data_IF_273759266490
#
_entry.id   IF_273759266490
#
_cell.length_a   1.000
_cell.length_b   1.000
_cell.length_c   1.000
_cell.angle_alpha   90.00
_cell.angle_beta   90.00
_cell.angle_gamma   90.00
#
_symmetry.space_group_name_H-M   'P 1'
#
loop_
_entity.id
_entity.type
_entity.pdbx_description
1 polymer ?
#
# COMPACT_ATOMS: atom_id res chain seq x y z
N UNK A 1 14.25 -5.45 -27.29
CA UNK A 1 14.89 -4.10 -26.92
C UNK A 1 14.54 -4.22 -25.25
N UNK A 2 14.87 -3.18 -24.77
CA UNK A 2 15.08 -3.04 -23.38
C UNK A 2 13.15 -2.58 -22.93
N UNK A 3 13.00 -3.25 -21.93
CA UNK A 3 11.11 -3.42 -21.62
C UNK A 3 11.70 -1.74 -20.74
N UNK A 4 9.85 -0.97 -21.55
CA UNK A 4 9.61 0.30 -20.86
C UNK A 4 8.90 -0.13 -19.51
N UNK A 5 8.70 0.30 -18.61
CA UNK A 5 8.51 0.51 -17.11
C UNK A 5 7.55 1.78 -16.78
N UNK A 6 6.47 2.10 -16.82
CA UNK A 6 5.45 3.07 -16.29
C UNK A 6 5.48 2.41 -14.52
N UNK A 7 6.15 3.55 -13.67
CA UNK A 7 6.00 3.43 -12.21
C UNK A 7 5.39 5.12 -11.60
N UNK A 8 4.32 4.50 -10.97
CA UNK A 8 3.40 5.67 -10.61
C UNK A 8 3.58 6.02 -9.61
N UNK A 9 3.16 7.15 -8.81
CA UNK A 9 3.67 7.44 -6.98
C UNK A 9 5.20 7.58 -6.95
N UNK A 10 5.89 7.86 -6.94
CA UNK A 10 7.10 7.33 -7.46
C UNK A 10 8.08 8.58 -5.96
N UNK A 11 6.92 9.41 -5.18
CA UNK A 11 7.23 9.50 -4.05
C UNK A 11 7.03 9.03 -3.10
N UNK A 12 6.38 7.67 -3.35
CA UNK A 12 5.99 6.77 -2.37
C UNK A 12 7.29 6.35 -1.74
N UNK A 13 6.94 5.74 -0.09
CA UNK A 13 8.45 4.99 0.81
C UNK A 13 8.95 3.61 -0.54
N UNK A 14 8.37 3.06 -1.30
CA UNK A 14 8.81 1.79 -1.23
C UNK A 14 8.96 2.21 -2.90
N UNK A 15 9.10 3.86 -3.72
CA UNK A 15 9.71 3.61 -4.68
C UNK A 15 10.76 3.92 -5.40
N UNK A 16 11.82 4.01 -4.58
CA UNK A 16 13.35 3.63 -4.36
C UNK A 16 13.87 2.48 -4.62
N UNK A 17 13.02 1.01 -3.87
CA UNK A 17 13.46 -0.11 -4.16
C UNK A 17 12.76 -0.44 -5.33
N UNK A 18 11.65 -0.33 -5.66
CA UNK A 18 10.80 -0.49 -7.01
C UNK A 18 11.92 -0.06 -8.58
N UNK A 19 12.24 1.34 -8.41
CA UNK A 19 12.62 1.83 -9.43
C UNK A 19 14.01 0.77 -9.52
N UNK A 20 14.97 1.02 -8.64
CA UNK A 20 16.29 0.13 -8.77
C UNK A 20 16.12 -1.55 -8.94
N UNK A 21 15.20 -2.13 -8.96
CA UNK A 21 15.05 -3.20 -8.92
C UNK A 21 14.64 -3.39 -10.33
N UNK A 22 13.76 -1.95 -11.09
CA UNK A 22 13.16 -2.55 -12.87
C UNK A 22 14.92 -2.20 -13.34
N UNK A 23 15.98 -0.77 -12.59
CA UNK A 23 17.15 -0.83 -13.83
C UNK A 23 17.77 -2.00 -13.28
N UNK A 24 17.33 -2.61 -12.14
CA UNK A 24 18.40 -3.77 -12.33
C UNK A 24 18.11 -4.98 -13.24
N UNK A 25 16.99 -5.02 -13.37
CA UNK A 25 15.87 -5.89 -14.61
C UNK A 25 16.46 -5.69 -15.52
N UNK A 26 17.19 -4.56 -16.04
CA UNK A 26 17.91 -3.86 -17.46
C UNK A 26 16.28 -3.25 -17.57
N UNK A 27 15.56 -2.54 -16.90
CA UNK A 27 14.59 -2.16 -17.78
C UNK A 27 15.13 -0.25 -17.78
N UNK A 28 13.69 0.39 -18.84
CA UNK A 28 13.65 1.45 -18.92
C UNK A 28 12.35 1.84 -17.81
N UNK A 29 12.65 3.04 -16.92
CA UNK A 29 12.11 3.90 -16.09
C UNK A 29 11.34 4.75 -16.23
N UNK A 30 10.16 5.30 -16.63
CA UNK A 30 9.31 6.20 -16.61
C UNK A 30 8.25 6.13 -15.11
N UNK A 31 8.68 7.42 -14.51
CA UNK A 31 8.64 7.84 -13.00
C UNK A 31 7.62 8.45 -13.85
N UNK A 32 6.09 8.49 -12.44
CA UNK A 32 5.03 9.87 -12.50
C UNK A 32 4.80 9.85 -11.22
N UNK A 33 4.31 10.93 -11.22
CA UNK A 33 3.80 11.55 -9.74
C UNK A 33 3.29 12.77 -9.88
N UNK A 34 2.15 13.11 -8.37
CA UNK A 34 1.26 13.95 -8.70
C UNK A 34 1.59 15.22 -8.16
N UNK A 35 2.95 15.58 -8.07
CA UNK A 35 3.85 16.34 -7.44
C UNK A 35 4.87 16.63 -8.62
N UNK A 36 5.65 17.99 -8.79
CA UNK A 36 6.54 18.79 -10.00
C UNK A 36 7.99 17.67 -9.89
N UNK A 37 8.68 17.48 -10.26
CA UNK A 37 10.07 16.99 -10.27
C UNK A 37 10.66 17.31 -8.83
N UNK A 38 11.18 18.42 -9.10
CA UNK A 38 11.52 19.37 -7.86
C UNK A 38 11.30 19.01 -6.23
N UNK A 39 10.18 18.18 -6.24
CA UNK A 39 9.24 17.95 -4.91
C UNK A 39 9.52 16.41 -5.06
N UNK A 40 9.49 15.77 -5.48
CA UNK A 40 10.15 13.94 -5.31
C UNK A 40 11.62 13.70 -5.47
N UNK A 41 11.96 13.05 -4.67
CA UNK A 41 13.53 12.74 -4.88
C UNK A 41 13.51 11.92 -6.06
N UNK A 42 13.20 10.90 -5.97
CA UNK A 42 12.78 9.64 -7.04
C UNK A 42 12.78 9.83 -7.99
N UNK A 43 12.50 11.33 -8.82
CA UNK A 43 12.67 11.59 -9.90
C UNK A 43 13.83 11.65 -10.27
N UNK A 44 14.97 12.18 -9.97
CA UNK A 44 16.70 11.73 -10.36
C UNK A 44 16.96 10.11 -10.41
N UNK A 45 16.23 9.43 -10.08
CA UNK A 45 16.33 8.26 -10.53
C UNK A 45 15.61 7.50 -11.58
N UNK A 46 14.69 8.24 -12.26
CA UNK A 46 14.03 7.56 -12.90
C UNK A 46 14.75 8.18 -14.25
N UNK A 47 14.78 7.24 -15.30
CA UNK A 47 14.90 7.26 -16.56
C UNK A 47 14.30 9.26 -17.47
N UNK A 48 13.10 9.00 -17.11
CA UNK A 48 12.05 10.52 -17.52
C UNK A 48 10.97 10.54 -16.60
N UNK A 49 10.96 11.91 -16.03
CA UNK A 49 9.70 11.85 -15.11
C UNK A 49 8.57 12.57 -15.91
N UNK A 50 7.05 11.97 -15.15
CA UNK A 50 5.90 13.17 -15.39
C UNK A 50 5.21 13.61 -14.52
N UNK A 51 4.63 14.98 -14.36
CA UNK A 51 3.52 14.88 -13.45
C UNK A 51 2.37 14.21 -14.14
N UNK A 52 1.65 13.59 -12.79
CA UNK A 52 0.36 12.92 -12.82
C UNK A 52 -0.94 13.40 -12.76
N UNK A 53 -1.82 13.74 -13.05
CA UNK A 53 -3.15 13.92 -12.06
C UNK A 53 -3.52 13.52 -11.15
N UNK A 54 -4.32 13.73 -10.02
CA UNK A 54 -4.90 12.72 -9.22
C UNK A 54 -5.56 11.69 -9.70
N UNK A 55 -4.99 10.48 -8.61
CA UNK A 55 -6.32 9.56 -9.88
C UNK A 55 -7.53 8.94 -9.13
N UNK A 56 -7.67 10.04 -7.97
CA UNK A 56 -9.57 10.51 -8.15
C UNK A 56 -10.05 11.21 -9.12
N UNK A 57 -9.37 12.31 -9.88
CA UNK A 57 -9.67 12.18 -10.97
C UNK A 57 -9.87 11.63 -12.18
N UNK A 58 -10.65 10.38 -11.77
CA UNK A 58 -10.46 9.05 -12.93
C UNK A 58 -9.91 9.12 -14.27
N UNK A 59 -10.97 9.94 -14.78
CA UNK A 59 -10.86 9.72 -16.51
C UNK A 59 -9.98 10.51 -17.14
N UNK A 60 -8.97 11.57 -16.04
CA UNK A 60 -7.93 12.18 -16.25
C UNK A 60 -6.47 11.60 -16.10
N UNK A 61 -6.77 10.52 -15.08
CA UNK A 61 -5.91 10.04 -14.56
C UNK A 61 -5.62 8.84 -16.13
N UNK A 62 -6.44 7.97 -16.59
CA UNK A 62 -6.74 7.07 -17.38
C UNK A 62 -6.01 7.30 -18.55
N UNK A 63 -6.90 8.84 -19.08
CA UNK A 63 -5.97 8.86 -20.27
C UNK A 63 -4.78 9.61 -20.43
N UNK A 64 -4.14 9.79 -19.34
CA UNK A 64 -2.82 10.52 -18.93
C UNK A 64 -1.76 8.88 -18.87
N UNK A 65 -2.08 7.99 -18.22
CA UNK A 65 -1.80 6.61 -18.15
C UNK A 65 -1.81 5.96 -20.02
N UNK A 66 -2.77 6.26 -20.46
CA UNK A 66 -3.17 6.15 -21.65
C UNK A 66 -1.91 6.38 -23.17
N UNK A 67 -1.69 7.77 -22.72
CA UNK A 67 -1.29 8.95 -23.65
C UNK A 67 0.25 8.47 -23.25
N UNK A 68 0.78 8.54 -22.07
CA UNK A 68 1.97 8.29 -21.50
C UNK A 68 2.74 7.27 -22.51
N UNK A 69 1.93 5.52 -21.84
CA UNK A 69 1.84 4.23 -22.22
C UNK A 69 2.16 4.92 -23.74
N UNK A 70 1.29 5.18 -24.66
CA UNK A 70 1.83 5.54 -26.36
C UNK A 70 2.94 6.17 -26.47
N UNK A 71 3.38 7.46 -25.95
CA UNK A 71 4.76 8.03 -25.78
C UNK A 71 5.69 7.37 -25.64
N UNK A 72 5.83 7.24 -24.64
CA UNK A 72 7.31 5.91 -24.22
C UNK A 72 7.26 4.70 -24.24
N UNK A 73 6.26 4.02 -25.16
CA UNK A 73 6.06 2.86 -25.65
C UNK A 73 6.38 2.09 -24.43
N UNK A 74 5.39 2.34 -22.87
CA UNK A 74 5.40 1.00 -21.73
C UNK A 74 5.14 -0.03 -22.53
N UNK A 75 5.41 -0.79 -21.82
CA UNK A 75 5.47 -2.40 -22.31
C UNK A 75 4.57 -2.88 -20.44
N UNK A 76 5.11 -2.46 -19.39
CA UNK A 76 4.29 -2.42 -17.83
C UNK A 76 4.20 -1.39 -17.46
N UNK A 77 2.92 -1.12 -16.63
CA UNK A 77 2.50 -0.79 -15.70
C UNK A 77 2.77 -1.06 -14.32
N UNK A 78 3.29 0.14 -12.89
CA UNK A 78 3.26 -0.86 -11.98
C UNK A 78 2.59 0.62 -11.17
N UNK A 79 1.78 0.26 -10.95
CA UNK A 79 1.18 1.27 -9.14
C UNK A 79 1.35 0.74 -8.31
N UNK A 80 1.90 2.16 -7.02
CA UNK A 80 2.65 1.60 -6.41
C UNK A 80 1.59 1.71 -4.84
N UNK A 81 0.55 2.64 -5.19
CA UNK A 81 -0.25 3.32 -4.30
C UNK A 81 -1.69 1.87 -4.65
N UNK A 82 -2.82 2.32 -3.30
CA UNK A 82 -3.90 1.89 -2.82
C UNK A 82 -4.95 2.51 -3.55
N UNK A 83 -4.63 4.34 -4.18
CA UNK A 83 -5.60 4.99 -4.77
C UNK A 83 -5.68 4.07 -6.17
N UNK A 84 -4.05 4.17 -6.77
CA UNK A 84 -3.78 3.64 -7.81
C UNK A 84 -4.59 2.54 -8.48
N UNK A 85 -4.17 1.75 -7.73
CA UNK A 85 -4.93 0.12 -7.63
C UNK A 85 -6.14 0.07 -7.91
N UNK A 86 -7.02 0.78 -6.77
CA UNK A 86 -8.56 0.96 -6.91
C UNK A 86 -9.01 1.69 -8.02
N UNK A 87 -8.49 2.76 -8.62
CA UNK A 87 -8.91 3.50 -9.94
C UNK A 87 -8.25 2.46 -11.35
N UNK A 88 -7.11 1.80 -11.40
CA UNK A 88 -6.36 1.56 -12.40
C UNK A 88 -7.41 -0.17 -12.21
N UNK A 89 -8.03 -0.78 -11.34
CA UNK A 89 -8.89 -1.55 -11.48
C UNK A 89 -9.77 -1.59 -12.26
N UNK A 90 -10.38 -0.93 -12.02
CA UNK A 90 -11.76 -0.52 -12.50
C UNK A 90 -11.68 -0.49 -13.96
N UNK A 91 -10.43 -0.22 -14.64
CA UNK A 91 -10.01 -0.38 -16.38
C UNK A 91 -9.46 -0.77 -16.65
N UNK A 92 -9.00 -2.12 -16.12
CA UNK A 92 -7.89 -2.72 -16.46
C UNK A 92 -7.76 -3.67 -17.68
N UNK A 93 -9.20 -4.37 -17.88
CA UNK A 93 -9.75 -4.97 -19.05
C UNK A 93 -9.54 -3.81 -20.69
N UNK A 94 -10.05 -2.18 -20.24
CA UNK A 94 -9.89 -1.55 -21.15
C UNK A 94 -8.38 -0.76 -21.35
N UNK A 95 -7.77 -0.69 -20.22
CA UNK A 95 -6.59 0.04 -20.45
C UNK A 95 -5.07 -0.96 -21.04
N UNK A 96 -5.53 -2.79 -20.38
CA UNK A 96 -4.62 -3.39 -21.19
C UNK A 96 -5.58 -3.91 -23.11
N UNK A 97 -6.80 -3.58 -23.23
CA UNK A 97 -6.95 -3.28 -24.39
C UNK A 97 -6.27 -2.33 -25.33
N UNK A 98 -6.10 -1.08 -24.52
CA UNK A 98 -5.67 0.17 -24.99
C UNK A 98 -4.07 0.03 -25.43
N UNK A 99 -3.64 -0.85 -24.66
CA UNK A 99 -1.87 -0.77 -24.55
C UNK A 99 -1.64 -2.47 -25.29
N UNK A 100 -2.64 -2.93 -25.70
CA UNK A 100 -2.55 -4.61 -26.39
C UNK A 100 -1.41 -4.34 -27.34
N UNK A 101 -1.61 -3.02 -28.49
CA UNK A 101 -0.85 -2.80 -29.80
C UNK A 101 0.68 -2.81 -28.98
N UNK A 102 1.02 -2.58 -27.67
CA UNK A 102 2.19 -2.72 -26.88
C UNK A 102 2.59 -4.12 -26.49
N UNK A 103 1.77 -4.83 -26.44
CA UNK A 103 1.91 -6.17 -25.50
C UNK A 103 1.80 -5.52 -24.12
N UNK A 104 1.31 -4.75 -23.53
CA UNK A 104 1.51 -4.16 -22.19
C UNK A 104 0.71 -4.71 -21.05
N UNK A 105 1.78 -5.02 -19.76
CA UNK A 105 0.83 -5.42 -18.92
C UNK A 105 0.92 -4.50 -17.70
N UNK A 106 -0.31 -4.90 -16.92
CA UNK A 106 -0.20 -4.21 -15.84
C UNK A 106 0.36 -5.33 -14.44
N UNK A 107 1.61 -4.97 -13.56
CA UNK A 107 1.63 -5.99 -12.73
C UNK A 107 1.68 -5.80 -11.71
N UNK A 108 0.56 -6.31 -11.44
CA UNK A 108 -0.39 -6.62 -10.17
C UNK A 108 -1.17 -7.64 -10.72
N UNK A 109 -1.47 -8.54 -9.15
CA UNK A 109 -2.33 -9.73 -8.56
C UNK A 109 -3.65 -9.46 -9.20
N UNK A 110 -4.57 -10.17 -9.79
CA UNK A 110 -5.95 -10.15 -10.83
C UNK A 110 -6.87 -9.22 -9.58
N UNK A 111 -7.92 -8.80 -10.50
CA UNK A 111 -9.01 -8.06 -10.16
C UNK A 111 -9.52 -8.79 -9.03
N UNK A 112 -9.81 -10.36 -9.06
CA UNK A 112 -10.37 -10.48 -8.01
C UNK A 112 -10.09 -11.07 -6.78
N UNK A 113 -8.90 -10.75 -6.58
CA UNK A 113 -7.40 -10.88 -5.49
C UNK A 113 -7.60 -9.56 -4.97
N UNK A 114 -7.27 -8.86 -5.47
CA UNK A 114 -7.19 -7.23 -5.52
C UNK A 114 -8.64 -6.56 -4.79
N UNK A 115 -9.82 -7.56 -5.32
CA UNK A 115 -11.81 -6.65 -4.80
C UNK A 115 -11.54 -7.60 -3.28
N UNK A 116 -10.62 -8.32 -2.87
CA UNK A 116 -10.99 -9.18 -1.98
C UNK A 116 -9.85 -8.87 -0.86
N UNK A 117 -8.81 -8.21 -1.28
CA UNK A 117 -8.04 -7.64 -0.08
C UNK A 117 -8.26 -6.13 0.00
N UNK A 118 -8.92 -5.31 -0.46
CA UNK A 118 -9.13 -4.60 -0.23
C UNK A 118 -10.46 -4.35 0.73
N UNK A 119 -11.49 -5.43 0.54
CA UNK A 119 -12.52 -5.43 1.26
C UNK A 119 -12.28 -6.31 2.66
N UNK A 120 -12.11 -5.50 3.71
CA UNK A 120 -11.82 -5.85 5.43
C UNK A 120 -13.06 -7.03 5.52
N UNK A 121 -14.00 -6.80 5.63
CA UNK A 121 -15.06 -7.25 5.77
C UNK A 121 -15.33 -9.06 5.11
N UNK A 122 -15.43 -8.94 3.68
CA UNK A 122 -15.00 -10.20 2.56
C UNK A 122 -13.80 -10.87 2.95
N UNK A 123 -12.64 -10.12 3.09
CA UNK A 123 -11.30 -10.78 3.39
C UNK A 123 -11.28 -11.99 5.07
N UNK A 124 -11.62 -10.74 6.12
CA UNK A 124 -11.90 -11.42 7.15
C UNK A 124 -12.63 -12.68 7.17
N UNK A 125 -14.09 -12.47 6.55
CA UNK A 125 -14.86 -13.97 6.09
C UNK A 125 -14.30 -15.04 5.34
N UNK A 126 -13.86 -14.67 4.27
CA UNK A 126 -12.91 -15.50 3.53
C UNK A 126 -11.80 -16.25 4.25
N UNK A 127 -11.14 -15.71 5.06
CA UNK A 127 -9.97 -16.27 5.85
C UNK A 127 -10.84 -17.39 7.06
N UNK A 128 -11.88 -16.63 7.94
CA UNK A 128 -12.77 -17.71 9.07
C UNK A 128 -13.03 -18.65 8.62
N UNK A 129 -13.79 -18.72 7.18
CA UNK A 129 -14.25 -20.10 6.26
C UNK A 129 -13.71 -21.26 6.19
N UNK A 130 -12.30 -20.48 5.28
CA UNK A 130 -11.58 -21.31 5.23
C UNK A 130 -10.33 -21.92 6.64
N UNK A 131 -10.45 -21.08 7.66
CA UNK A 131 -9.73 -21.71 8.95
C UNK A 131 -8.30 -21.44 8.57
N UNK A 132 -7.78 -20.09 7.38
CA UNK A 132 -6.33 -20.08 7.02
C UNK A 132 -5.69 -19.25 8.28
N UNK A 133 -5.99 -18.68 8.87
CA UNK A 133 -5.88 -17.45 10.26
C UNK A 133 -6.55 -17.80 11.01
N UNK A 134 -6.07 -17.19 12.11
CA UNK A 134 -7.13 -16.32 12.90
C UNK A 134 -7.60 -15.01 13.36
N UNK A 135 -8.89 -14.57 12.91
CA UNK A 135 -9.42 -12.94 12.47
C UNK A 135 -10.12 -12.52 13.75
N UNK A 136 -10.58 -11.55 13.64
CA UNK A 136 -11.16 -10.62 14.55
C UNK A 136 -12.39 -10.29 14.00
N UNK A 137 -13.53 -10.61 14.32
CA UNK A 137 -14.90 -10.95 13.79
C UNK A 137 -15.37 -9.58 14.17
N UNK A 138 -15.97 -8.54 13.04
CA UNK A 138 -16.50 -7.21 13.31
C UNK A 138 -18.14 -7.09 12.65
N UNK A 139 -18.54 -6.31 13.44
CA UNK A 139 -20.27 -6.48 12.81
C UNK A 139 -19.97 -4.79 12.39
N UNK A 140 -21.00 -4.54 11.57
CA UNK A 140 -21.13 -3.10 10.71
C UNK A 140 -21.92 -2.71 12.22
N UNK A 141 -21.65 -1.01 12.42
CA UNK A 141 -22.16 0.06 13.19
C UNK A 141 -23.32 -0.54 13.50
N UNK A 142 -24.23 -0.16 11.63
CA UNK A 142 -25.72 0.00 12.03
C UNK A 142 -26.14 -1.41 12.56
N UNK A 143 -25.85 -2.53 12.74
CA UNK A 143 -25.91 -3.37 13.14
C UNK A 143 -25.74 -4.10 14.20
N UNK A 144 -24.75 -3.19 15.10
CA UNK A 144 -23.72 -3.44 16.47
C UNK A 144 -24.92 -3.56 17.44
N UNK A 145 -25.81 -4.13 18.22
CA UNK A 145 -25.90 -4.89 19.49
C UNK A 145 -25.36 -4.40 20.27
N UNK A 146 -25.78 -3.18 21.42
CA UNK A 146 -24.49 -2.63 22.11
C UNK A 146 -24.86 -3.11 23.59
N UNK A 147 -25.85 -4.37 23.52
CA UNK A 147 -25.92 -4.80 24.86
C UNK A 147 -25.35 -5.63 25.33
N UNK A 148 -24.29 -6.12 25.28
CA UNK A 148 -23.19 -6.95 25.31
C UNK A 148 -22.06 -6.45 25.04
N UNK A 149 -20.93 -5.68 25.05
CA UNK A 149 -20.13 -4.77 24.16
C UNK A 149 -18.76 -5.05 25.83
N UNK A 150 -17.98 -5.53 25.47
CA UNK A 150 -16.45 -5.58 25.89
C UNK A 150 -15.28 -4.45 25.51
N UNK A 151 -15.43 -3.61 25.99
CA UNK A 151 -14.37 -2.60 25.51
C UNK A 151 -12.82 -2.75 26.45
N UNK A 152 -11.96 -2.01 25.47
CA UNK A 152 -11.95 -1.29 24.14
C UNK A 152 -12.15 -2.27 22.93
N UNK A 153 -13.23 -1.38 22.25
CA UNK A 153 -12.88 -1.27 20.75
C UNK A 153 -12.48 -0.84 19.65
N UNK A 154 -11.99 -0.81 18.41
CA UNK A 154 -12.05 -0.56 17.08
C UNK A 154 -13.06 -0.77 16.31
N UNK A 155 -13.30 0.71 15.87
CA UNK A 155 -14.22 0.95 14.68
C UNK A 155 -13.40 1.19 13.06
N UNK A 156 -13.63 1.18 12.45
CA UNK A 156 -12.69 1.28 11.09
C UNK A 156 -13.41 1.24 9.88
N UNK A 157 -13.32 1.72 8.64
CA UNK A 157 -13.78 1.41 7.44
C UNK A 157 -13.67 0.35 7.29
N UNK A 158 -14.20 -0.09 6.18
CA UNK A 158 -14.09 -1.62 6.16
C UNK A 158 -13.02 -1.64 5.01
N UNK A 159 -13.30 -0.64 3.94
CA UNK A 159 -12.42 -0.35 2.54
C UNK A 159 -11.41 0.91 3.08
N UNK A 160 -11.36 1.09 4.24
CA UNK A 160 -10.53 2.25 4.60
C UNK A 160 -8.62 1.83 4.74
N UNK A 161 -8.13 3.00 4.25
CA UNK A 161 -6.60 2.71 4.22
C UNK A 161 -5.90 3.72 4.97
N UNK A 162 -4.87 3.29 5.38
CA UNK A 162 -3.73 4.44 6.17
C UNK A 162 -4.05 5.05 7.33
N UNK A 163 -4.98 3.53 8.19
CA UNK A 163 -5.78 4.22 9.57
C UNK A 163 -6.82 5.36 9.66
N UNK A 164 -6.98 5.57 8.35
CA UNK A 164 -8.05 6.97 8.14
C UNK A 164 -9.58 6.11 8.56
N UNK A 165 -9.94 7.32 9.23
CA UNK A 165 -11.14 6.95 10.06
C UNK A 165 -11.41 6.38 11.32
N UNK A 166 -9.97 4.98 11.66
CA UNK A 166 -9.82 4.31 12.62
C UNK A 166 -10.24 5.17 13.90
N UNK A 167 -10.71 4.39 14.91
CA UNK A 167 -11.27 4.89 16.46
C UNK A 167 -11.22 3.95 17.12
N UNK A 168 -10.88 3.87 18.45
CA UNK A 168 -10.35 3.12 19.44
C UNK A 168 -11.78 3.90 19.99
N UNK A 169 -12.45 3.05 20.40
CA UNK A 169 -13.63 3.53 21.55
C UNK A 169 -12.79 2.51 23.16
N UNK A 170 -13.11 3.68 23.87
CA UNK A 170 -12.66 3.11 25.12
C UNK A 170 -13.73 3.07 26.16
N UNK A 171 -15.00 3.33 26.09
CA UNK A 171 -16.12 3.42 26.53
C UNK A 171 -17.56 3.12 26.03
N UNK A 172 -18.37 2.99 26.54
CA UNK A 172 -19.92 3.11 25.93
C UNK A 172 -20.59 4.37 25.09
N UNK A 173 -19.48 5.41 26.05
CA UNK A 173 -19.89 7.12 26.04
C UNK A 173 -19.08 7.32 24.43
N UNK A 174 -18.16 6.55 23.90
CA UNK A 174 -17.51 6.90 22.56
C UNK A 174 -18.29 6.39 21.81
N UNK A 175 -18.87 5.32 21.97
CA UNK A 175 -19.63 4.64 20.87
C UNK A 175 -20.77 5.09 20.78
N UNK A 176 -21.71 5.72 21.80
CA UNK A 176 -22.82 6.61 21.44
C UNK A 176 -22.43 8.11 20.80
N UNK A 177 -21.03 8.25 20.95
CA UNK A 177 -20.34 9.88 20.52
C UNK A 177 -20.48 9.58 18.39
N UNK A 178 -20.13 8.30 18.59
CA UNK A 178 -19.57 7.94 17.33
C UNK A 178 -21.02 7.39 16.33
N UNK A 179 -21.96 7.10 16.93
CA UNK A 179 -23.55 6.81 16.66
C UNK A 179 -23.90 8.06 16.58
N UNK A 180 -24.06 8.46 17.46
CA UNK A 180 -24.78 10.43 16.96
C UNK A 180 -24.01 11.30 16.01
N UNK A 181 -22.79 10.80 15.63
CA UNK A 181 -22.01 11.50 14.81
C UNK A 181 -22.11 11.26 13.25
N UNK A 182 -21.99 9.63 13.08
CA UNK A 182 -22.14 9.56 12.41
C UNK A 182 -23.40 9.23 11.17
N UNK A 183 -23.30 9.76 9.91
CA UNK A 183 -24.27 9.04 9.02
C UNK A 183 -24.82 8.10 8.94
N UNK A 184 -26.48 7.39 8.11
CA UNK A 184 -26.58 6.32 8.51
C UNK A 184 -25.90 5.75 7.31
N UNK A 185 -25.14 6.53 6.10
CA UNK A 185 -24.65 5.72 5.47
C UNK A 185 -23.23 4.99 5.64
N UNK A 186 -22.59 5.96 6.66
CA UNK A 186 -21.22 5.72 7.28
C UNK A 186 -20.91 5.08 8.39
N UNK A 187 -22.67 4.57 9.02
CA UNK A 187 -22.54 3.21 9.61
C UNK A 187 -22.73 2.42 9.34
N UNK A 188 -23.10 2.30 7.93
CA UNK A 188 -22.95 0.71 7.19
C UNK A 188 -20.94 0.83 6.51
N UNK A 189 -20.37 1.38 6.24
CA UNK A 189 -19.10 1.52 6.46
C UNK A 189 -18.24 0.98 7.34
N UNK A 190 -18.39 1.43 8.42
CA UNK A 190 -17.75 1.17 9.38
C UNK A 190 -17.86 -0.64 10.29
N UNK A 191 -16.79 -1.11 10.86
CA UNK A 191 -16.54 -2.30 11.48
C UNK A 191 -16.62 -1.43 12.97
N UNK A 192 -17.26 -2.49 13.52
CA UNK A 192 -16.93 -2.80 15.13
C UNK A 192 -15.97 -3.98 15.26
N UNK A 193 -15.69 -3.60 15.90
CA UNK A 193 -14.72 -5.49 16.87
C UNK A 193 -13.29 -5.27 17.77
N UNK A 194 -13.16 -6.16 18.24
CA UNK A 194 -12.85 -6.18 19.63
C UNK A 194 -11.47 -5.27 19.31
N UNK A 195 -11.02 -4.78 20.39
CA UNK A 195 -9.28 -4.18 20.23
C UNK A 195 -8.11 -5.41 20.91
N UNK A 196 -7.73 -6.02 19.93
CA UNK A 196 -6.62 -6.47 20.15
C UNK A 196 -5.34 -5.36 20.64
N UNK A 197 -4.44 -6.01 21.92
CA UNK A 197 -3.55 -5.56 22.53
C UNK A 197 -2.32 -6.29 21.55
N UNK A 198 -1.39 -5.51 21.71
CA UNK A 198 -0.17 -6.47 20.82
C UNK A 198 0.67 -5.75 19.73
N UNK A 199 1.94 -5.96 19.56
CA UNK A 199 2.87 -5.01 18.22
C UNK A 199 1.83 -6.11 16.86
N UNK A 200 2.31 -4.82 15.94
CA UNK A 200 1.63 -4.56 14.56
C UNK A 200 3.05 -5.41 14.08
N UNK A 201 2.46 -6.69 13.46
CA UNK A 201 3.81 -7.26 12.27
C UNK A 201 2.98 -7.00 11.30
N UNK A 202 4.29 -6.86 9.97
CA UNK A 202 4.06 -6.16 8.41
C UNK A 202 4.32 -7.87 7.99
N UNK A 203 4.09 -8.51 6.83
CA UNK A 203 4.65 -9.33 6.36
C UNK A 203 4.52 -9.19 4.81
N UNK A 204 6.03 -8.84 4.35
CA UNK A 204 6.38 -9.09 2.89
C UNK A 204 6.50 -10.40 2.40
N UNK A 205 5.15 -10.54 1.42
CA UNK A 205 4.67 -11.40 0.74
C UNK A 205 4.80 -11.69 -0.81
N UNK A 206 5.70 -12.56 -1.28
CA UNK A 206 5.91 -12.70 -2.60
C UNK A 206 5.25 -13.65 -3.65
N UNK A 207 4.54 -13.82 -3.97
CA UNK A 207 4.08 -15.17 -5.25
C UNK A 207 4.06 -15.04 -6.19
N UNK A 208 4.74 -16.26 -6.88
CA UNK A 208 4.75 -16.60 -7.95
C UNK A 208 4.23 -18.17 -8.47
N UNK A 209 3.10 -17.88 -9.14
CA UNK A 209 1.75 -19.22 -9.64
C UNK A 209 2.84 -19.34 -10.76
N UNK A 210 3.88 -19.24 -11.63
CA UNK A 210 4.41 -20.21 -12.59
C UNK A 210 5.15 -21.20 -11.62
N UNK A 211 5.79 -20.85 -10.74
CA UNK A 211 6.96 -21.54 -10.18
C UNK A 211 6.14 -22.16 -8.67
N UNK A 212 5.31 -21.65 -8.97
CA UNK A 212 4.79 -22.06 -7.78
C UNK A 212 5.91 -21.78 -5.87
N UNK A 213 6.62 -20.63 -6.63
CA UNK A 213 7.37 -20.25 -5.22
C UNK A 213 6.54 -19.03 -4.52
N UNK A 214 6.71 -19.03 -3.48
CA UNK A 214 6.23 -18.24 -1.89
C UNK A 214 7.04 -18.03 -1.08
N UNK A 215 7.36 -17.06 -0.96
CA UNK A 215 8.26 -16.55 -0.09
C UNK A 215 7.88 -15.16 0.95
N UNK A 216 8.21 -15.41 2.18
CA UNK A 216 7.61 -14.66 3.52
C UNK A 216 8.43 -13.94 4.13
N UNK A 217 8.39 -12.71 4.57
CA UNK A 217 9.34 -11.99 5.19
C UNK A 217 8.54 -11.30 6.62
N UNK A 218 8.46 -11.55 8.03
CA UNK A 218 7.56 -11.08 8.63
C UNK A 218 8.53 -10.09 9.27
N UNK A 219 8.02 -8.91 9.73
CA UNK A 219 9.12 -7.42 10.58
C UNK A 219 8.07 -7.07 11.69
N UNK A 220 8.54 -7.18 13.07
CA UNK A 220 7.73 -6.53 14.33
C UNK A 220 7.77 -4.86 13.94
N UNK A 221 7.01 -3.77 13.96
CA UNK A 221 6.80 -2.84 13.90
C UNK A 221 7.81 -1.88 15.16
N UNK A 222 8.76 -1.79 15.36
CA UNK A 222 9.03 -0.71 16.86
C UNK A 222 8.64 0.46 16.67
N UNK A 223 9.21 1.05 15.47
CA UNK A 223 8.45 2.70 15.24
C UNK A 223 7.80 2.72 14.25
N UNK A 224 6.88 4.13 14.33
CA UNK A 224 6.02 4.29 12.93
C UNK A 224 5.22 5.71 12.83
N UNK A 225 5.62 5.99 11.45
CA UNK A 225 4.68 7.47 11.65
C UNK A 225 3.37 7.52 11.97
N UNK A 226 3.19 8.63 11.86
CA UNK A 226 1.29 8.88 12.20
C UNK A 226 0.48 8.19 10.87
N UNK A 227 1.10 8.12 10.13
CA UNK A 227 0.47 7.39 9.00
C UNK A 227 0.82 5.93 8.57
N UNK A 228 1.28 5.24 9.80
CA UNK A 228 1.59 4.00 9.97
C UNK A 228 2.50 3.36 8.91
N UNK A 229 3.50 3.83 8.57
CA UNK A 229 4.70 3.88 7.83
C UNK A 229 5.61 3.29 8.86
N UNK A 230 6.13 1.87 9.15
CA UNK A 230 7.33 1.62 9.72
C UNK A 230 8.80 2.50 9.19
N UNK A 231 9.14 2.72 10.66
CA UNK A 231 10.68 4.10 10.89
C UNK A 231 12.04 2.53 11.15
N UNK A 232 11.32 1.85 12.69
CA UNK A 232 12.22 1.25 12.92
C UNK A 232 11.90 -0.07 13.01
N UNK A 233 11.90 -1.53 12.77
CA UNK A 233 11.69 -3.07 12.61
C UNK A 233 12.24 -3.96 13.25
N UNK A 234 11.84 -5.49 13.99
CA UNK A 234 12.45 -5.79 13.81
C UNK A 234 12.39 -7.28 13.04
N UNK A 235 13.17 -7.40 11.56
CA UNK A 235 12.91 -8.62 11.05
C UNK A 235 12.54 -10.03 11.51
N UNK A 236 12.32 -10.82 11.27
CA UNK A 236 12.22 -12.39 12.04
C UNK A 236 11.83 -13.29 11.08
N UNK A 237 11.85 -14.51 11.79
CA UNK A 237 11.73 -15.63 10.65
C UNK A 237 10.39 -16.26 11.92
N UNK A 238 9.57 -16.54 11.42
CA UNK A 238 8.34 -17.44 11.86
C UNK A 238 7.82 -18.24 11.14
N UNK A 239 7.90 -20.04 11.57
CA UNK A 239 7.16 -20.85 10.44
C UNK A 239 5.61 -20.68 10.39
N UNK A 240 5.24 -20.55 11.75
CA UNK A 240 3.73 -20.27 11.76
C UNK A 240 2.98 -19.69 11.36
N UNK A 241 3.41 -18.53 11.21
CA UNK A 241 3.51 -17.33 10.50
C UNK A 241 3.30 -17.34 8.94
N UNK A 242 4.47 -17.61 8.50
CA UNK A 242 5.08 -17.64 7.29
C UNK A 242 3.89 -18.13 6.48
N UNK A 243 3.59 -19.96 6.90
CA UNK A 243 2.71 -20.93 6.55
C UNK A 243 1.22 -20.45 6.30
N UNK A 244 0.96 -19.69 7.66
CA UNK A 244 -0.17 -18.78 6.97
C UNK A 244 -0.51 -17.80 5.99
N UNK A 245 0.53 -16.68 6.03
CA UNK A 245 0.61 -16.02 4.76
C UNK A 245 1.12 -16.70 3.52
N UNK A 246 1.70 -17.87 3.47
CA UNK A 246 1.76 -18.64 2.47
C UNK A 246 0.11 -19.28 1.54
N UNK A 247 -0.84 -20.14 3.30
CA UNK A 247 -1.28 -20.39 2.75
C UNK A 247 -2.55 -19.30 2.31
N UNK A 248 -2.99 -18.38 2.27
CA UNK A 248 -3.21 -17.22 2.30
C UNK A 248 -3.23 -16.67 0.48
N UNK A 249 -1.94 -16.15 0.38
CA UNK A 249 -1.45 -15.75 -0.79
C UNK A 249 -1.81 -17.04 -1.78
N UNK A 250 -1.87 -17.72 -1.53
CA UNK A 250 -2.63 -19.29 -2.76
C UNK A 250 -3.99 -19.24 -2.74
N UNK A 251 -4.75 -19.01 -1.59
CA UNK A 251 -6.10 -19.29 -1.08
C UNK A 251 -6.64 -17.98 -2.38
N UNK A 252 -6.02 -16.54 -1.98
CA UNK A 252 -6.37 -16.19 -2.74
C UNK A 252 -5.74 -15.49 -3.88
N UNK A 253 -5.16 -16.11 -4.10
CA UNK A 253 -4.36 -16.24 -5.67
C UNK A 253 -3.51 -14.66 -6.20
N UNK A 254 -2.97 -14.65 -5.13
CA UNK A 254 -1.74 -13.52 -5.16
C UNK A 254 -0.70 -13.93 -6.18
N UNK A 255 -0.39 -12.70 -6.75
CA UNK A 255 0.71 -12.88 -7.89
C UNK A 255 1.48 -11.54 -7.62
N UNK A 256 2.56 -11.95 -7.30
CA UNK A 256 3.16 -10.48 -7.26
C UNK A 256 3.89 -10.30 -5.64
N UNK A 257 3.99 -9.10 -5.38
CA UNK A 257 4.46 -8.67 -3.86
C UNK A 257 3.03 -7.96 -3.37
N UNK A 258 2.63 -8.21 -2.36
CA UNK A 258 1.89 -7.81 -0.99
C UNK A 258 2.37 -7.29 -0.24
N UNK A 259 1.36 -6.88 1.15
CA UNK A 259 1.77 -7.01 2.25
C UNK A 259 0.19 -7.61 3.17
N UNK A 260 0.71 -8.37 4.18
CA UNK A 260 -0.23 -8.54 5.07
C UNK A 260 0.15 -8.17 6.74
N UNK A 261 -0.93 -7.63 7.21
CA UNK A 261 -0.81 -6.82 8.86
C UNK A 261 -1.39 -7.48 9.42
N UNK A 262 -0.91 -7.82 10.70
CA UNK A 262 -0.88 -8.99 11.93
C UNK A 262 -0.71 -8.37 12.99
N UNK A 263 -1.86 -8.63 14.08
CA UNK A 263 -1.76 -8.06 15.72
C UNK A 263 -1.11 -9.30 16.51
N UNK A 264 0.48 -9.43 17.14
CA UNK A 264 0.71 -10.49 17.56
C UNK A 264 0.86 -10.30 18.96
N UNK A 265 -0.62 -10.84 19.48
CA UNK A 265 -0.94 -10.47 20.86
C UNK A 265 -0.17 -11.29 21.70
N UNK A 266 0.29 -12.70 21.78
CA UNK A 266 1.21 -13.42 22.23
C UNK A 266 2.28 -14.00 21.64
N UNK A 267 3.48 -13.70 21.47
CA UNK A 267 5.06 -13.86 21.29
C UNK A 267 4.94 -15.65 21.68
N UNK A 268 4.96 -15.61 22.94
CA UNK A 268 5.57 -17.32 23.33
C UNK A 268 4.33 -18.11 23.06
N UNK A 269 3.02 -18.47 22.90
CA UNK A 269 2.05 -19.16 21.86
C UNK A 269 2.07 -18.48 20.35
N UNK A 270 2.73 -18.08 19.57
CA UNK A 270 2.44 -17.44 18.28
C UNK A 270 0.95 -17.30 18.14
N UNK A 271 0.49 -16.70 18.76
CA UNK A 271 -0.77 -15.69 18.57
C UNK A 271 -0.93 -14.53 17.33
N UNK A 272 -1.35 -15.00 16.52
CA UNK A 272 -1.48 -13.41 15.14
C UNK A 272 -2.89 -13.50 14.70
N UNK A 273 -3.33 -12.76 14.99
CA UNK A 273 -5.03 -12.16 14.54
C UNK A 273 -4.51 -10.82 13.02
N UNK A 274 -5.19 -11.59 12.39
CA UNK A 274 -4.90 -10.97 10.63
C UNK A 274 -5.56 -9.35 10.94
N UNK A 275 -5.26 -8.97 10.27
CA UNK A 275 -5.78 -6.88 10.14
C UNK A 275 -6.50 -6.87 8.82
N UNK A 276 -5.19 -7.13 7.56
CA UNK A 276 -5.76 -6.90 6.27
C UNK A 276 -4.41 -7.10 5.75
N UNK A 277 -4.71 -7.58 3.97
CA UNK A 277 -3.79 -7.33 2.80
C UNK A 277 -4.03 -6.47 1.86
N UNK A 278 -2.66 -5.74 2.30
CA UNK A 278 -2.35 -4.56 0.98
C UNK A 278 -1.64 -4.83 -0.41
N UNK A 279 -2.93 -4.76 -1.64
CA UNK A 279 -2.21 -5.70 -2.57
C UNK A 279 -1.02 -4.99 -3.35
N UNK A 280 0.12 -4.22 -2.91
CA UNK A 280 1.17 -3.43 -3.28
C UNK A 280 2.24 -4.03 -2.01
N UNK A 281 2.76 -2.79 -2.52
CA UNK A 281 4.19 -3.30 -1.85
C UNK A 281 4.22 -2.68 -0.31
N UNK A 282 4.36 -2.90 0.52
CA UNK A 282 4.70 -2.33 1.89
C UNK A 282 5.42 -0.81 1.87
N UNK A 283 5.09 0.25 2.17
CA UNK A 283 5.55 1.27 2.91
C UNK A 283 7.43 0.81 3.24
N UNK A 284 7.32 -0.18 3.90
CA UNK A 284 8.62 -0.96 4.64
C UNK A 284 9.15 -2.00 3.73
N UNK A 285 8.98 -2.35 2.30
CA UNK A 285 9.57 -3.20 1.56
C UNK A 285 11.22 -3.04 2.00
N UNK A 286 11.73 -1.87 1.55
CA UNK A 286 12.97 -1.49 1.87
C UNK A 286 13.74 -2.47 3.33
N UNK A 287 12.93 -2.49 4.13
CA UNK A 287 13.73 -3.05 5.10
C UNK A 287 13.63 -4.99 4.74
N UNK A 288 12.65 -5.46 3.64
CA UNK A 288 12.91 -6.89 3.64
C UNK A 288 14.56 -6.78 2.93
N UNK A 289 14.80 -5.83 2.07
CA UNK A 289 16.00 -5.64 0.96
C UNK A 289 17.16 -5.82 1.94
N UNK A 290 17.08 -4.78 2.79
CA UNK A 290 18.34 -4.61 4.00
C UNK A 290 18.19 -5.75 4.51
N UNK A 291 17.40 -6.98 5.37
CA UNK A 291 17.85 -7.67 5.42
C UNK A 291 17.76 -9.19 5.00
N UNK A 292 18.02 -8.57 3.57
CA UNK A 292 19.02 -9.28 2.53
C UNK A 292 18.14 -10.06 1.57
N UNK A 293 16.78 -9.66 1.52
CA UNK A 293 16.11 -10.16 0.53
C UNK A 293 14.79 -9.07 -0.16
N UNK A 294 15.09 -9.28 -1.30
CA UNK A 294 14.73 -8.04 -2.37
C UNK A 294 13.15 -8.48 -2.85
N UNK A 295 11.98 -7.78 -2.66
CA UNK A 295 10.70 -8.09 -2.57
C UNK A 295 10.26 -7.41 -3.75
N UNK A 296 11.12 -6.28 -4.22
CA UNK A 296 10.87 -5.59 -5.42
C UNK A 296 11.45 -6.88 -6.70
N UNK A 297 12.71 -7.31 -6.64
CA UNK A 297 13.30 -7.74 -7.99
C UNK A 297 12.48 -9.42 -7.69
N UNK A 298 11.93 -9.83 -6.43
CA UNK A 298 11.06 -11.08 -6.67
C UNK A 298 9.70 -10.48 -7.33
N UNK A 299 9.02 -9.55 -7.43
CA UNK A 299 7.98 -9.28 -7.98
C UNK A 299 8.35 -8.98 -9.55
N UNK A 300 9.32 -8.82 -9.72
CA UNK A 300 9.36 -8.45 -11.26
C UNK A 300 9.80 -9.99 -11.59
N UNK A 301 10.57 -10.64 -11.01
CA UNK A 301 10.67 -12.23 -11.40
C UNK A 301 8.90 -12.75 -11.75
N UNK A 302 8.36 -12.66 -10.80
CA UNK A 302 6.67 -13.40 -10.77
C UNK A 302 6.12 -12.86 -12.27
N UNK A 303 6.35 -11.79 -12.92
CA UNK A 303 5.47 -11.73 -13.97
C UNK A 303 6.49 -11.96 -15.39
N UNK A 304 7.94 -11.93 -15.21
CA UNK A 304 8.62 -12.24 -16.63
C UNK A 304 8.98 -13.89 -16.40
N UNK A 305 8.15 -14.87 -15.54
CA UNK A 305 8.26 -15.96 -15.47
C UNK A 305 9.88 -16.90 -15.06
N UNK A 306 10.12 -15.97 -14.01
CA UNK A 306 11.33 -16.35 -13.54
C UNK A 306 11.39 -16.95 -12.62
N UNK A 307 12.18 -17.74 -12.21
CA UNK A 307 12.51 -18.33 -10.54
C UNK A 307 13.01 -17.36 -9.61
N UNK A 308 11.65 -17.17 -8.47
CA UNK A 308 11.98 -16.76 -7.23
C UNK A 308 13.93 -16.91 -6.76
N UNK A 309 14.93 -15.93 -6.47
CA UNK A 309 15.87 -16.45 -5.49
C UNK A 309 15.43 -17.10 -4.23
N UNK A 310 16.47 -17.98 -3.82
CA UNK A 310 15.66 -18.47 -2.46
C UNK A 310 16.18 -17.49 -1.22
N UNK A 311 15.46 -17.40 0.06
CA UNK A 311 15.66 -16.43 0.69
C UNK A 311 16.24 -17.25 2.30
N UNK A 312 17.86 -16.35 1.94
CA UNK A 312 18.63 -16.72 2.92
C UNK A 312 18.51 -16.12 4.54
N UNK A 313 17.83 -14.93 4.69
CA UNK A 313 17.58 -14.59 5.81
C UNK A 313 17.14 -15.46 7.01
N UNK A 314 18.09 -15.52 7.72
CA UNK A 314 17.67 -16.01 9.35
C UNK A 314 18.14 -14.55 10.48
N UNK A 315 17.33 -15.41 11.68
CA UNK A 315 17.77 -14.69 12.98
C UNK A 315 16.50 -13.39 13.08
N UNK A 316 16.84 -12.69 14.24
CA UNK A 316 16.53 -11.06 13.98
C UNK A 316 17.03 -10.35 13.89
N UNK A 317 16.93 -9.56 13.38
CA UNK A 317 17.47 -7.93 12.74
C UNK A 317 16.69 -6.92 12.87
N UNK A 318 17.64 -5.95 13.47
CA UNK A 318 16.94 -4.93 14.30
C UNK A 318 17.24 -3.58 13.01
N UNK A 319 16.37 -2.92 12.14
CA UNK A 319 16.62 -2.12 11.21
C UNK A 319 16.22 -0.81 10.99
N UNK A 320 16.66 -0.12 10.85
CA UNK A 320 16.30 1.54 11.09
C UNK A 320 16.18 2.63 9.88
N UNK A 321 15.33 2.94 9.48
CA UNK A 321 15.39 4.23 8.52
C UNK A 321 16.12 5.42 9.10
N UNK A 322 17.00 6.07 8.13
CA UNK A 322 17.47 7.56 8.73
C UNK A 322 17.16 7.92 7.23
N UNK A 323 16.43 9.45 7.51
CA UNK A 323 16.53 10.45 5.96
C UNK A 323 17.49 11.31 6.04
N UNK A 324 17.35 11.40 4.83
CA UNK A 324 18.56 12.34 3.85
C UNK A 324 17.96 13.11 2.95
N UNK A 325 18.13 14.86 3.18
CA UNK A 325 17.98 15.77 2.38
C UNK A 325 18.95 16.11 1.33
N UNK A 326 18.02 15.76 0.01
CA UNK A 326 18.54 15.85 -1.26
C UNK A 326 18.39 17.70 -1.96
N UNK A 327 19.40 18.57 -2.31
CA UNK A 327 19.38 19.34 -2.94
C UNK A 327 18.95 19.42 -4.67
N UNK A 328 17.14 19.67 -4.60
CA UNK A 328 16.95 19.82 -6.29
C UNK A 328 16.99 20.49 -6.80
N UNK A 329 17.65 21.81 -6.81
CA UNK A 329 17.73 22.82 -7.79
C UNK A 329 19.34 22.70 -8.52
N UNK A 330 20.10 21.54 -8.33
CA UNK A 330 21.13 21.19 -9.20
C UNK A 330 20.29 19.89 -10.49
N UNK A 331 19.48 20.37 -10.47
CA UNK A 331 18.89 18.83 -11.65
C UNK A 331 18.32 20.31 -12.39
N UNK A 332 19.82 20.35 -13.25
CA UNK A 332 19.65 20.96 -14.53
C UNK A 332 19.26 20.28 -15.53
N UNK A 333 18.08 20.93 -16.51
CA UNK A 333 17.71 20.19 -17.64
C UNK A 333 18.53 19.99 -18.49
N UNK A 334 19.71 18.71 -18.06
CA UNK A 334 21.03 18.86 -19.21
C UNK A 334 20.57 18.07 -20.38
N UNK A 335 19.80 17.09 -20.27
CA UNK A 335 19.23 16.21 -20.45
C UNK A 335 17.80 15.79 -21.64
N UNK A 336 17.13 16.72 -22.21
CA UNK A 336 15.73 16.33 -22.93
C UNK A 336 14.56 16.03 -22.43
N UNK A 337 14.25 16.39 -21.17
CA UNK A 337 13.13 16.17 -20.08
C UNK A 337 12.35 17.60 -20.81
N UNK A 338 11.32 17.16 -21.82
CA UNK A 338 10.23 18.22 -22.09
C UNK A 338 9.33 18.19 -21.12
N UNK A 339 8.81 18.91 -20.16
CA UNK A 339 7.81 19.05 -19.22
C UNK A 339 6.69 18.74 -20.43
N UNK A 340 5.29 18.32 -20.78
CA UNK A 340 4.37 18.39 -20.71
C UNK A 340 3.85 19.16 -20.54
N UNK A 341 3.44 20.92 -20.43
CA UNK A 341 2.91 21.48 -20.29
C UNK A 341 1.75 21.57 -20.52
N UNK A 342 0.59 20.67 -19.96
CA UNK A 342 -0.99 21.33 -20.33
C UNK A 342 -1.44 22.60 -19.81
N UNK A 343 -1.16 23.26 -20.74
CA UNK A 343 -2.00 24.82 -20.83
C UNK A 343 -3.36 24.58 -20.94
N UNK A 344 -4.37 24.56 -19.74
CA UNK A 344 -5.70 24.38 -19.79
C UNK A 344 -5.73 25.84 -19.45
N UNK A 345 -6.07 27.07 -20.84
CA UNK A 345 -6.41 28.17 -20.03
C UNK A 345 -7.07 28.25 -18.74
N UNK A 346 -7.16 28.37 -17.61
CA UNK A 346 -7.97 29.29 -16.72
C UNK A 346 -8.96 30.17 -17.03
N UNK A 347 -10.10 29.85 -16.99
CA UNK A 347 -11.05 31.26 -17.25
C UNK A 347 -11.30 31.63 -15.68
N UNK A 348 -11.88 32.99 -15.84
CA UNK A 348 -11.62 33.17 -14.33
C UNK A 348 -12.73 33.28 -13.09
N UNK A 349 -13.35 33.03 -12.38
CA UNK A 349 -13.79 34.10 -11.55
C UNK A 349 -13.81 33.80 -10.38
N UNK A 350 -13.75 34.54 -8.96
CA UNK A 350 -14.61 34.02 -7.93
C UNK A 350 -13.82 34.09 -6.55
N UNK A 351 -12.56 35.05 -5.69
CA UNK A 351 -12.68 35.35 -4.48
C UNK A 351 -13.95 34.52 -3.70
N UNK A 352 -13.96 33.96 -2.66
CA UNK A 352 -14.62 33.71 -1.40
C UNK A 352 -13.35 33.20 -0.24
N UNK A 353 -13.52 34.42 0.51
CA UNK A 353 -12.73 34.37 1.54
C UNK A 353 -13.24 32.88 2.80
N UNK A 354 -12.42 32.29 3.18
CA UNK A 354 -13.10 31.50 4.57
C UNK A 354 -11.55 31.65 5.54
N UNK A 355 -12.48 31.78 6.83
CA UNK A 355 -11.14 32.00 8.25
C UNK A 355 -10.37 30.75 8.59
N UNK A 356 -9.33 31.24 8.81
CA UNK A 356 -8.14 30.61 9.81
C UNK A 356 -8.94 29.99 11.11
N UNK A 357 -8.91 29.06 11.84
CA UNK A 357 -9.48 29.04 12.91
C UNK A 357 -8.44 28.67 13.84
N UNK A 358 -7.38 29.31 14.38
CA UNK A 358 -6.18 28.75 15.39
C UNK A 358 -6.92 27.81 16.41
N UNK A 359 -5.87 27.03 16.47
CA UNK A 359 -6.25 26.00 17.48
C UNK A 359 -5.26 25.92 18.99
N UNK A 360 -6.57 26.11 20.16
CA UNK A 360 -6.39 26.59 21.17
C UNK A 360 -5.06 25.18 21.77
N UNK A 361 -3.65 25.53 22.73
CA UNK A 361 -3.33 24.95 22.94
C UNK A 361 -3.25 24.41 24.38
N UNK A 362 -3.63 23.05 24.60
CA UNK A 362 -3.61 22.29 26.12
C UNK A 362 -2.43 21.94 26.73
N UNK A 363 -1.94 22.38 27.50
CA UNK A 363 -0.56 21.81 28.28
C UNK A 363 -1.10 20.96 28.86
N UNK A 364 -0.11 19.49 29.19
CA UNK A 364 -0.65 18.17 30.30
C UNK A 364 1.02 17.92 30.10
N UNK A 365 1.47 18.31 31.28
CA UNK A 365 2.77 17.72 32.16
C UNK A 365 3.10 16.31 32.08
N UNK A 366 4.73 16.02 31.87
CA UNK A 366 5.29 14.85 32.56
C UNK A 366 4.53 13.99 33.56
N UNK A 367 4.74 12.58 33.20
CA UNK A 367 5.46 12.04 34.18
C UNK A 367 5.88 10.20 33.62
N UNK A 368 7.27 9.61 33.58
CA UNK A 368 7.97 8.40 33.29
C UNK A 368 7.15 7.47 32.53
#
# INVERSE_FOLDING_TARGET
MKKTVIVTAIGSFSAQNVISACHGAGMRVVGCDIYPAEWVVNSQDVDVFYKAPYATEREQYRNFLKELGKKEQASVLMPLTDVEIDVIQQWRTELVEDFKALDAEVWISDVSAISLCRNKEKMEAFLRERGLCRTIPGVRLSELDSSDLHYPLVAKPFDGRSSQGLRILESKEDLEFLLHTCSEAQKQQYLVQPKISGHVITVDVVRNPETNQIFCLPRRELLRTLNGAGTSVCVFRNELLEQQCRDIAEAVCIRGCVNMEFIEADREKNEYYFLECNPRFAGGVAFSGAAGYDMADAHIRCFTGEKLDEMSVTGEQYIARRYTEYSMNSWSKADGTEQADSQGKAAGAGQTDSPCNTASQAKGENDR
#
